data_IF_936048568616
#
_entry.id   IF_936048568616
#
_cell.length_a   1.000
_cell.length_b   1.000
_cell.length_c   1.000
_cell.angle_alpha   90.00
_cell.angle_beta   90.00
_cell.angle_gamma   90.00
#
_symmetry.space_group_name_H-M   'P 1'
#
loop_
_entity.id
_entity.type
_entity.pdbx_description
1 polymer ?
#
# COMPACT_ATOMS: atom_id res chain seq x y z
N UNK A 1 15.87 12.85 17.61
CA UNK A 1 15.23 11.81 17.18
C UNK A 1 15.66 10.60 17.67
N UNK A 2 15.00 9.43 17.67
CA UNK A 2 15.44 8.33 18.57
C UNK A 2 16.22 7.96 16.85
N UNK A 3 17.30 7.13 17.62
CA UNK A 3 18.18 6.45 16.60
C UNK A 3 17.09 5.92 15.47
N UNK A 4 17.49 5.16 14.01
CA UNK A 4 16.90 4.12 13.54
C UNK A 4 16.85 2.80 14.07
N UNK A 5 15.62 2.38 14.50
CA UNK A 5 14.79 1.10 14.48
C UNK A 5 14.22 -0.04 13.47
N UNK A 6 14.75 -0.96 13.54
CA UNK A 6 14.10 -1.98 12.76
C UNK A 6 12.31 -1.40 12.31
N UNK A 7 11.84 -2.18 11.35
CA UNK A 7 10.67 -1.42 10.92
C UNK A 7 9.58 -2.33 11.48
N UNK A 8 9.86 -3.61 11.79
CA UNK A 8 9.40 -4.51 12.83
C UNK A 8 8.28 -3.96 14.05
N UNK A 9 9.68 -3.20 14.76
CA UNK A 9 9.14 -2.71 15.75
C UNK A 9 8.00 -1.06 15.77
N UNK A 10 7.63 -0.89 14.48
CA UNK A 10 6.60 -0.30 14.73
C UNK A 10 4.81 -0.80 14.09
N UNK A 11 5.23 -1.99 13.93
CA UNK A 11 3.80 -3.32 13.03
C UNK A 11 3.87 -4.14 14.55
N UNK A 12 2.72 -4.35 14.07
CA UNK A 12 1.95 -5.88 14.49
C UNK A 12 2.29 -6.98 13.74
N UNK A 13 2.45 -6.73 12.69
CA UNK A 13 2.91 -7.99 11.66
C UNK A 13 3.02 -7.23 10.00
N UNK A 14 3.85 -7.92 9.38
CA UNK A 14 3.95 -7.94 8.21
C UNK A 14 4.06 -9.31 7.27
N UNK A 15 3.30 -9.47 6.29
CA UNK A 15 2.31 -10.47 5.96
C UNK A 15 2.69 -10.44 4.00
N UNK A 16 2.31 -11.63 3.36
CA UNK A 16 2.43 -11.50 2.26
C UNK A 16 0.96 -12.49 1.86
N UNK A 17 0.56 -12.74 0.38
CA UNK A 17 -0.46 -13.14 0.13
C UNK A 17 0.30 -14.46 -0.74
N UNK A 18 -0.54 -15.63 -0.81
CA UNK A 18 -0.31 -17.01 -1.52
C UNK A 18 0.65 -16.09 -2.77
N UNK A 19 1.69 -17.07 -3.19
CA UNK A 19 2.40 -17.21 -4.31
C UNK A 19 1.76 -17.92 -5.45
N UNK A 20 -0.19 -17.69 -5.69
CA UNK A 20 -0.48 -18.42 -6.90
C UNK A 20 -1.50 -17.36 -7.19
N UNK A 21 -2.36 -17.91 -8.61
CA UNK A 21 -3.06 -16.91 -9.10
C UNK A 21 -4.31 -17.85 -8.33
N UNK A 22 -5.63 -17.51 -8.03
CA UNK A 22 -6.72 -18.02 -8.35
C UNK A 22 -7.30 -18.19 -9.80
N UNK A 23 -7.94 -18.98 -9.61
CA UNK A 23 -9.53 -18.71 -10.35
C UNK A 23 -10.37 -17.26 -10.40
N UNK A 24 -10.49 -16.93 -11.84
CA UNK A 24 -10.77 -15.63 -11.76
C UNK A 24 -12.46 -15.97 -11.28
N UNK A 25 -12.82 -15.20 -10.24
CA UNK A 25 -14.53 -15.01 -10.48
C UNK A 25 -15.37 -13.51 -10.53
N UNK A 26 -16.07 -13.87 -11.44
CA UNK A 26 -17.07 -12.79 -11.84
C UNK A 26 -17.39 -11.32 -10.52
N UNK A 27 -17.57 -12.23 -9.40
CA UNK A 27 -18.08 -11.69 -7.97
C UNK A 27 -16.94 -12.18 -7.20
N UNK A 28 -17.28 -11.62 -6.01
CA UNK A 28 -16.96 -12.06 -4.54
C UNK A 28 -15.46 -10.69 -4.24
N UNK A 29 -15.04 -11.43 -3.37
CA UNK A 29 -14.08 -10.50 -2.47
C UNK A 29 -13.34 -10.35 -3.36
N UNK A 30 -12.39 -9.40 -3.25
CA UNK A 30 -11.38 -8.07 -4.52
C UNK A 30 -10.23 -9.80 -4.50
N UNK A 31 -9.01 -9.90 -5.13
CA UNK A 31 -7.96 -9.90 -5.51
C UNK A 31 -7.12 -9.07 -5.94
N UNK A 32 -6.43 -8.23 -4.78
CA UNK A 32 -5.18 -7.21 -4.99
C UNK A 32 -4.13 -7.11 -5.85
N UNK A 33 -4.14 -7.29 -6.42
CA UNK A 33 -3.14 -7.37 -7.95
C UNK A 33 -2.16 -6.10 -7.59
N UNK A 34 -0.88 -5.87 -8.51
CA UNK A 34 -0.03 -4.68 -8.10
C UNK A 34 -0.81 -3.76 -9.25
N UNK A 35 -1.59 -4.10 -9.98
CA UNK A 35 -2.27 -2.83 -10.75
C UNK A 35 -3.02 -2.09 -10.06
N UNK A 36 -3.34 -3.05 -8.99
CA UNK A 36 -4.30 -2.04 -8.01
C UNK A 36 -3.86 -1.03 -7.16
N UNK A 37 -2.43 -0.98 -6.91
CA UNK A 37 -1.43 -0.23 -6.07
C UNK A 37 -0.99 0.52 -6.98
N UNK A 38 -1.34 2.15 -6.62
CA UNK A 38 -0.74 3.71 -7.74
C UNK A 38 0.92 3.95 -7.11
N UNK A 39 1.23 5.09 -8.28
CA UNK A 39 2.19 5.42 -7.41
C UNK A 39 2.16 6.46 -6.56
N UNK A 40 0.99 7.10 -6.47
CA UNK A 40 0.94 7.73 -5.86
C UNK A 40 0.31 7.72 -4.48
N UNK A 41 0.14 6.56 -4.01
CA UNK A 41 0.19 5.52 -2.38
C UNK A 41 -1.65 5.50 -2.91
N UNK A 42 -2.37 4.26 -3.30
CA UNK A 42 -3.85 5.27 -3.96
C UNK A 42 -3.79 3.91 -4.15
N UNK A 43 -5.34 2.85 -3.84
CA UNK A 43 -5.70 2.34 -4.32
C UNK A 43 -6.62 2.02 -5.71
N UNK A 44 -6.40 1.70 -6.84
CA UNK A 44 -7.57 1.69 -7.81
C UNK A 44 -8.36 0.83 -7.68
N UNK A 45 -9.29 0.50 -7.67
CA UNK A 45 -10.59 -0.28 -7.93
C UNK A 45 -11.42 -0.36 -8.92
N UNK A 46 -11.25 0.64 -9.45
CA UNK A 46 -11.96 0.64 -11.37
C UNK A 46 -11.92 -0.91 -11.72
N UNK A 47 -10.81 -1.24 -11.54
CA UNK A 47 -10.61 -3.02 -12.44
C UNK A 47 -10.50 -3.63 -11.32
N UNK A 48 -10.85 -4.86 -10.92
CA UNK A 48 -10.49 -5.90 -9.86
C UNK A 48 -10.72 -6.83 -10.37
N UNK A 49 -10.50 -8.10 -9.71
CA UNK A 49 -10.15 -9.34 -10.19
C UNK A 49 -11.06 -9.86 -8.91
N UNK A 50 -11.81 -10.94 -8.87
CA UNK A 50 -12.40 -11.45 -7.85
C UNK A 50 -12.21 -12.62 -7.31
N UNK A 51 -12.17 -13.30 -6.20
CA UNK A 51 -11.84 -14.65 -5.85
C UNK A 51 -14.02 -15.24 -5.37
N UNK A 52 -13.85 -16.06 -5.91
CA UNK A 52 -15.02 -16.69 -5.34
C UNK A 52 -15.09 -17.02 -3.28
N UNK A 53 -16.15 -16.88 -2.76
CA UNK A 53 -16.43 -16.82 -1.24
C UNK A 53 -16.02 -18.36 -1.11
N UNK A 54 -15.64 -19.55 -1.63
CA UNK A 54 -15.31 -20.55 -1.60
C UNK A 54 -14.04 -21.08 -1.36
N UNK A 55 -13.13 -20.07 -2.41
CA UNK A 55 -11.92 -19.73 -1.50
C UNK A 55 -11.32 -19.14 -1.32
N UNK A 56 -12.13 -17.92 -0.77
CA UNK A 56 -12.14 -16.94 0.14
C UNK A 56 -10.75 -17.18 1.30
N UNK A 57 -11.82 -18.43 1.72
CA UNK A 57 -10.55 -18.92 3.30
C UNK A 57 -8.98 -18.92 2.85
N UNK A 58 -8.82 -20.15 2.11
CA UNK A 58 -7.59 -20.13 1.48
C UNK A 58 -6.77 -19.01 0.65
N UNK A 59 -7.63 -18.52 0.62
CA UNK A 59 -6.74 -17.04 -0.33
C UNK A 59 -6.06 -16.07 1.39
N UNK A 60 -7.18 -16.05 2.21
CA UNK A 60 -6.76 -15.48 3.22
C UNK A 60 -6.19 -15.75 4.89
N UNK A 61 -5.89 -17.10 4.39
CA UNK A 61 -5.00 -17.93 5.65
C UNK A 61 -4.18 -17.33 6.35
N UNK A 62 -3.40 -16.58 5.04
CA UNK A 62 -1.88 -15.82 6.55
C UNK A 62 -2.52 -15.13 6.77
N UNK A 63 -3.28 -13.92 6.50
CA UNK A 63 -3.65 -12.57 7.03
C UNK A 63 -4.85 -12.36 5.98
N UNK A 64 -6.12 -11.75 6.74
CA UNK A 64 -7.40 -11.09 6.25
C UNK A 64 -6.62 -9.12 6.10
N UNK A 65 -6.49 -8.89 4.92
CA UNK A 65 -6.17 -7.61 5.31
C UNK A 65 -7.30 -6.56 5.88
N UNK A 66 -7.17 -6.11 6.39
CA UNK A 66 -7.83 -5.02 7.33
C UNK A 66 -8.06 -3.08 6.80
N UNK A 67 -9.01 -2.57 7.47
CA UNK A 67 -9.00 -1.35 7.72
C UNK A 67 -7.54 -0.34 8.03
N UNK A 68 -6.71 0.16 7.13
CA UNK A 68 -5.80 0.75 7.98
C UNK A 68 -4.65 -0.33 7.81
N UNK A 69 -4.48 -0.99 7.36
CA UNK A 69 -3.38 -1.79 7.05
C UNK A 69 -2.31 -1.27 5.48
N UNK A 70 -1.32 -1.03 5.42
CA UNK A 70 -0.47 -0.31 4.38
C UNK A 70 0.01 -1.89 3.24
N UNK A 71 -0.55 -1.84 2.22
CA UNK A 71 -0.06 -2.49 1.01
C UNK A 71 0.71 -2.81 1.10
N UNK A 72 1.61 -3.09 0.21
CA UNK A 72 2.75 -2.89 -0.67
C UNK A 72 3.27 -3.97 -1.92
N UNK A 73 4.09 -3.23 -3.09
CA UNK A 73 4.55 -4.13 -4.29
C UNK A 73 5.84 -4.68 -3.47
N UNK A 74 6.38 -5.89 -3.66
CA UNK A 74 7.66 -6.54 -3.76
C UNK A 74 8.48 -7.29 -4.45
N UNK A 75 7.53 -7.46 -5.80
CA UNK A 75 8.26 -8.32 -6.70
C UNK A 75 7.73 -7.32 -8.31
N UNK A 76 8.47 -7.35 -9.10
CA UNK A 76 8.33 -7.04 -10.73
C UNK A 76 8.10 -5.57 -10.47
N UNK A 77 7.27 -4.85 -9.74
CA UNK A 77 6.77 -3.40 -9.90
C UNK A 77 7.17 -3.02 -8.06
N UNK A 78 7.76 -2.42 -8.25
CA UNK A 78 8.68 -1.63 -6.67
C UNK A 78 8.05 -0.94 -5.97
N UNK A 79 7.96 -0.33 -5.12
CA UNK A 79 7.60 1.42 -4.05
C UNK A 79 6.33 1.57 -4.99
N UNK A 80 5.14 1.20 -4.98
CA UNK A 80 3.86 1.02 -4.58
C UNK A 80 3.64 0.66 -3.25
N UNK A 81 2.77 1.69 -2.76
CA UNK A 81 1.89 1.25 -1.27
C UNK A 81 0.75 1.87 -1.15
N UNK A 82 -0.02 1.58 -0.34
CA UNK A 82 -1.38 1.97 -0.05
C UNK A 82 -1.99 2.08 1.06
N UNK A 83 -3.04 2.23 1.60
CA UNK A 83 -3.61 2.14 2.83
C UNK A 83 -5.31 1.04 2.34
N UNK A 84 -5.37 0.45 2.96
CA UNK A 84 -6.59 -0.39 2.88
C UNK A 84 -8.13 0.74 3.40
N UNK A 85 -8.93 0.80 2.87
CA UNK A 85 -9.61 1.92 3.13
C UNK A 85 -10.86 1.00 4.05
N UNK A 86 -11.73 1.42 4.33
CA UNK A 86 -12.52 1.00 5.37
C UNK A 86 -13.97 0.47 4.00
N UNK A 87 -14.67 -0.44 4.97
CA UNK A 87 -15.12 -1.31 3.73
C UNK A 87 -14.85 -1.91 2.72
N UNK A 88 -13.45 -2.30 2.67
CA UNK A 88 -12.30 -3.13 1.50
C UNK A 88 -12.60 -4.58 2.19
N UNK A 89 -12.63 -5.68 1.13
CA UNK A 89 -13.06 -7.07 1.15
C UNK A 89 -12.71 -7.48 0.44
N UNK A 90 -11.34 -8.34 0.61
CA UNK A 90 -10.28 -9.10 -0.37
C UNK A 90 -9.19 -9.60 0.18
N UNK A 91 -8.44 -10.00 -0.63
CA UNK A 91 -7.21 -10.63 -0.64
C UNK A 91 -6.05 -10.33 -1.49
N UNK A 92 -4.56 -10.75 -0.72
CA UNK A 92 -3.49 -10.06 -1.04
C UNK A 92 -3.13 -10.82 -2.48
N UNK A 93 -2.42 -10.47 -3.74
CA UNK A 93 -2.41 -10.91 -4.68
C UNK A 93 -0.74 -11.63 -4.47
N UNK A 94 -0.50 -12.43 -5.53
CA UNK A 94 0.72 -12.94 -5.94
C UNK A 94 1.59 -12.29 -5.15
N UNK A 95 2.16 -10.92 -5.92
CA UNK A 95 3.20 -10.46 -5.46
C UNK A 95 2.98 -9.11 -4.62
N UNK A 96 1.89 -9.04 -3.74
CA UNK A 96 1.68 -8.12 -2.43
C UNK A 96 1.95 -8.39 -1.35
N UNK A 97 2.38 -7.66 -0.89
CA UNK A 97 2.39 -7.67 0.92
C UNK A 97 1.48 -6.57 1.62
N UNK A 98 1.73 -6.85 3.34
CA UNK A 98 1.10 -5.61 3.56
C UNK A 98 2.06 -5.45 5.28
N UNK A 99 1.93 -4.51 5.80
CA UNK A 99 2.29 -4.32 6.84
C UNK A 99 1.28 -3.77 7.53
N UNK A 100 0.98 -4.09 8.82
CA UNK A 100 0.16 -3.81 10.13
C UNK A 100 0.09 -2.82 10.68
N UNK A 101 0.37 -1.67 10.77
CA UNK A 101 0.82 -0.39 11.65
C UNK A 101 0.16 -0.53 13.07
N UNK A 102 1.07 -1.09 14.29
CA UNK A 102 0.80 -0.52 15.20
C UNK A 102 0.26 0.47 15.87
N UNK A 103 -0.83 1.14 15.78
CA UNK A 103 -1.11 2.48 16.16
C UNK A 103 -0.93 3.27 17.71
N UNK A 104 -0.39 2.30 18.46
CA UNK A 104 0.44 3.11 19.42
C UNK A 104 1.86 3.76 18.99
N UNK A 105 2.22 3.20 17.84
CA UNK A 105 3.44 3.03 17.84
C UNK A 105 3.82 3.99 16.45
N UNK A 106 2.90 3.93 15.62
CA UNK A 106 2.78 4.39 14.08
C UNK A 106 1.63 5.27 13.84
N UNK A 107 1.44 6.02 13.42
CA UNK A 107 0.13 6.70 12.45
C UNK A 107 0.32 6.29 11.27
N UNK A 108 -0.75 5.86 10.75
CA UNK A 108 -1.09 4.81 9.04
C UNK A 108 -0.73 5.76 7.97
N UNK A 109 -1.25 6.91 8.27
CA UNK A 109 -1.06 7.82 6.99
C UNK A 109 0.33 8.51 7.06
N UNK A 110 1.03 8.52 8.75
CA UNK A 110 2.28 8.71 7.87
C UNK A 110 3.47 7.84 7.66
N UNK A 111 3.26 6.64 7.56
CA UNK A 111 3.12 5.18 7.02
C UNK A 111 4.36 5.05 5.90
N UNK A 112 2.34 5.57 5.51
CA UNK A 112 2.50 5.47 3.67
C UNK A 112 3.02 6.66 3.18
N UNK A 113 3.52 7.55 3.50
CA UNK A 113 4.07 8.89 3.62
C UNK A 113 5.82 8.80 3.72
N UNK A 114 6.00 8.02 4.76
CA UNK A 114 7.48 7.17 5.09
C UNK A 114 7.62 6.35 4.03
N UNK A 115 6.60 5.50 3.51
CA UNK A 115 7.07 4.67 2.48
C UNK A 115 7.33 4.96 1.28
N UNK A 116 6.33 6.39 1.03
CA UNK A 116 6.65 6.77 -0.26
C UNK A 116 8.13 8.21 -0.57
N UNK A 117 8.89 8.19 0.53
CA UNK A 117 9.32 8.95 0.60
C UNK A 117 10.71 8.50 -0.12
N UNK A 118 11.59 9.44 -0.57
CA UNK A 118 12.73 8.92 -1.46
C UNK A 118 14.05 8.70 -0.38
N UNK A 119 14.00 8.91 0.91
CA UNK A 119 14.79 7.93 1.82
C UNK A 119 14.54 6.87 1.89
N UNK A 120 13.48 6.73 2.09
CA UNK A 120 13.01 4.98 2.18
C UNK A 120 12.94 3.99 1.08
N UNK A 121 12.91 4.82 0.18
CA UNK A 121 12.77 4.22 -1.30
C UNK A 121 14.73 4.12 -1.45
N UNK A 122 15.77 4.85 -1.67
CA UNK A 122 17.37 4.93 -1.40
C UNK A 122 16.84 3.51 -0.26
N UNK A 123 17.43 3.59 0.66
CA UNK A 123 17.40 2.01 1.69
C UNK A 123 16.88 1.32 1.22
N UNK A 124 15.34 0.54 0.94
CA UNK A 124 15.40 -0.64 0.37
C UNK A 124 15.89 -0.91 -0.87
N UNK A 125 15.99 0.35 -1.86
CA UNK A 125 16.86 -0.12 -3.46
C UNK A 125 18.37 -0.69 -2.88
N UNK A 126 19.04 -0.42 -2.13
CA UNK A 126 20.86 -0.76 -1.46
C UNK A 126 19.98 -1.96 -1.14
N UNK A 127 18.73 -2.86 -0.94
CA UNK A 127 18.38 -4.27 -0.43
C UNK A 127 18.01 -5.16 -2.01
N UNK A 128 17.31 -4.32 -2.81
CA UNK A 128 16.75 -5.06 -3.59
C UNK A 128 17.38 -6.50 -4.28
N UNK A 129 16.95 -7.24 -4.34
CA UNK A 129 17.95 -8.56 -5.41
C UNK A 129 17.35 -8.52 -6.71
N UNK A 130 17.96 -8.16 -7.16
CA UNK A 130 18.20 -8.33 -9.14
C UNK A 130 18.48 -9.41 -9.59
N UNK A 131 17.14 -9.81 -9.77
CA UNK A 131 16.87 -11.01 -10.58
C UNK A 131 16.96 -11.12 -11.99
N UNK A 132 17.26 -12.88 -11.90
CA UNK A 132 17.56 -12.94 -13.81
C UNK A 132 15.99 -12.39 -14.62
N UNK A 133 14.98 -12.64 -13.51
CA UNK A 133 13.28 -12.27 -14.48
C UNK A 133 12.71 -11.05 -13.66
N UNK A 134 13.15 -10.55 -12.48
CA UNK A 134 12.33 -9.78 -12.06
C UNK A 134 12.88 -9.33 -10.56
N UNK A 135 13.24 -7.71 -10.46
CA UNK A 135 13.48 -7.41 -9.09
C UNK A 135 12.89 -7.62 -7.87
N UNK A 136 12.70 -7.98 -6.80
CA UNK A 136 12.28 -8.07 -6.12
C UNK A 136 13.21 -7.49 -4.02
N UNK A 137 11.79 -7.14 -3.65
CA UNK A 137 12.24 -6.99 -2.32
C UNK A 137 12.47 -8.52 -1.11
N UNK A 138 13.43 -8.35 -0.42
CA UNK A 138 13.60 -10.37 -0.12
C UNK A 138 12.52 -9.44 1.43
N UNK A 139 11.62 -10.51 1.33
CA UNK A 139 10.81 -10.07 2.26
C UNK A 139 10.80 -10.36 4.00
N UNK A 140 12.48 -11.76 3.89
CA UNK A 140 12.86 -12.07 5.24
C UNK A 140 13.56 -10.87 5.91
N UNK A 141 13.96 -10.14 4.99
CA UNK A 141 14.67 -8.96 5.35
C UNK A 141 13.82 -7.72 5.76
N UNK A 142 13.04 -7.41 5.18
CA UNK A 142 11.69 -6.10 5.09
C UNK A 142 11.75 -5.69 6.95
N UNK A 143 11.59 -6.72 7.31
CA UNK A 143 11.16 -6.65 8.87
C UNK A 143 12.31 -5.80 9.52
N UNK A 144 14.11 -6.38 9.05
CA UNK A 144 14.69 -5.73 9.76
C UNK A 144 15.22 -4.22 8.80
N UNK A 145 14.60 -3.58 8.07
CA UNK A 145 14.78 -2.59 7.76
C UNK A 145 14.80 -1.15 8.55
N UNK A 146 15.94 -0.30 8.76
CA UNK A 146 15.74 0.50 9.30
C UNK A 146 14.87 1.62 8.96
N UNK A 147 13.79 2.17 9.95
CA UNK A 147 13.48 3.27 10.22
C UNK A 147 13.38 4.10 11.26
N UNK A 148 13.66 5.37 11.30
CA UNK A 148 13.74 6.87 12.25
C UNK A 148 12.31 7.42 11.68
N UNK A 149 11.84 7.08 12.87
CA UNK A 149 10.25 7.46 12.86
C UNK A 149 10.32 8.70 14.23
N UNK A 150 9.30 9.52 13.79
CA UNK A 150 9.57 10.64 15.07
C UNK A 150 8.13 10.18 16.13
N UNK A 151 8.38 10.83 16.89
CA UNK A 151 7.29 10.49 18.11
C UNK A 151 5.48 10.14 17.66
N UNK A 152 4.80 9.44 17.89
CA UNK A 152 3.67 9.91 16.96
C UNK A 152 2.78 10.77 16.73
N UNK A 153 2.66 11.87 17.87
CA UNK A 153 1.91 12.97 17.98
C UNK A 153 2.40 13.55 16.71
N UNK A 154 3.92 13.94 16.56
CA UNK A 154 4.94 14.46 15.61
C UNK A 154 3.90 13.64 13.91
N UNK A 155 3.97 12.56 14.09
CA UNK A 155 3.80 11.70 12.76
C UNK A 155 2.52 12.35 12.60
N UNK A 156 1.77 12.24 13.26
CA UNK A 156 -0.24 12.44 12.68
C UNK A 156 -0.05 14.12 12.59
N UNK A 157 0.37 14.90 13.04
CA UNK A 157 0.99 16.70 12.57
C UNK A 157 0.99 15.99 11.30
N UNK A 158 2.67 15.31 10.61
CA UNK A 158 3.14 15.75 9.53
C UNK A 158 1.99 15.03 8.61
N UNK A 159 1.17 14.23 8.97
CA UNK A 159 0.50 12.93 8.28
C UNK A 159 -1.19 14.09 7.98
N UNK A 160 -1.06 14.97 9.09
CA UNK A 160 -2.57 16.04 8.82
C UNK A 160 -2.40 17.44 8.11
N UNK A 161 -0.92 17.42 7.44
CA UNK A 161 -0.54 18.76 6.70
C UNK A 161 -0.49 17.85 5.24
N UNK A 162 0.38 16.86 5.14
CA UNK A 162 0.31 15.93 3.60
C UNK A 162 -0.97 15.63 3.19
N UNK A 163 -2.14 14.98 4.06
CA UNK A 163 -3.26 14.49 3.81
C UNK A 163 -3.65 16.06 3.05
N UNK A 164 -3.56 16.83 3.75
CA UNK A 164 -4.31 18.48 3.32
C UNK A 164 -3.63 18.36 1.34
N UNK A 165 -2.74 18.29 1.22
CA UNK A 165 -2.08 18.37 0.09
C UNK A 165 -2.84 17.48 -1.01
N UNK A 166 -3.12 16.15 -0.78
CA UNK A 166 -3.57 15.59 -0.91
C UNK A 166 -4.82 15.96 -1.75
N UNK A 167 -5.65 16.09 -0.68
CA UNK A 167 -7.09 16.35 -0.95
C UNK A 167 -7.26 17.83 -1.50
N UNK A 168 -6.33 18.81 -1.31
CA UNK A 168 -5.96 19.52 -2.85
C UNK A 168 -5.94 19.25 -3.93
N UNK A 169 -5.21 18.77 -4.12
CA UNK A 169 -4.51 18.02 -5.69
C UNK A 169 -6.02 17.42 -5.76
N UNK A 170 -6.76 16.20 -5.27
CA UNK A 170 -7.04 15.96 -6.13
C UNK A 170 -9.16 16.47 -6.22
N UNK A 171 -8.87 17.79 -5.55
CA UNK A 171 -9.79 18.50 -5.45
C UNK A 171 -9.94 19.43 -7.01
N UNK A 172 -8.87 19.82 -7.39
CA UNK A 172 -7.66 20.08 -7.92
C UNK A 172 -8.20 18.98 -9.55
N UNK A 173 -7.51 18.03 -9.55
CA UNK A 173 -7.71 17.09 -11.14
C UNK A 173 -9.32 17.13 -10.91
N UNK A 174 -10.12 16.61 -9.90
CA UNK A 174 -11.74 16.56 -10.51
C UNK A 174 -12.49 18.47 -10.87
N UNK A 175 -11.82 19.22 -10.34
CA UNK A 175 -12.29 20.72 -11.07
C UNK A 175 -11.61 20.66 -12.35
N UNK A 176 -10.61 20.27 -12.77
CA UNK A 176 -10.07 20.06 -14.05
C UNK A 176 -10.73 19.76 -15.10
N UNK A 177 -11.30 17.99 -14.69
CA UNK A 177 -12.04 17.45 -15.35
C UNK A 177 -13.04 17.97 -15.79
N UNK A 178 -13.88 18.54 -14.94
CA UNK A 178 -15.07 19.05 -14.67
C UNK A 178 -15.46 20.30 -15.66
N UNK A 179 -14.22 21.63 -15.74
CA UNK A 179 -13.78 22.45 -16.64
C UNK A 179 -13.84 21.88 -17.79
N UNK A 180 -13.30 20.51 -18.24
CA UNK A 180 -12.90 20.70 -19.74
C UNK A 180 -13.97 19.69 -19.82
N UNK A 181 -15.07 19.39 -19.48
CA UNK A 181 -16.42 18.45 -19.77
C UNK A 181 -17.22 19.93 -20.08
N UNK A 182 -17.52 21.08 -19.41
CA UNK A 182 -17.90 22.09 -19.85
C UNK A 182 -17.53 22.87 -20.74
N UNK A 183 -16.17 23.28 -20.58
CA UNK A 183 -15.86 23.11 -22.15
C UNK A 183 -15.80 23.10 -23.69
N UNK A 184 -16.00 21.14 -23.60
CA UNK A 184 -16.30 20.52 -24.80
C UNK A 184 -17.97 20.52 -25.18
N UNK A 185 -18.94 21.01 -24.02
CA UNK A 185 -20.25 21.50 -24.39
C UNK A 185 -20.70 22.71 -24.59
N UNK A 186 -19.52 23.45 -25.02
CA UNK A 186 -19.75 24.45 -25.58
C UNK A 186 -19.27 25.08 -27.16
N UNK A 187 -18.57 24.40 -27.45
CA UNK A 187 -18.17 24.22 -28.85
C UNK A 187 -18.35 22.78 -29.05
#
# INVERSE_FOLDING_TARGET
LAGPRPIKDYCLGIFDGPHATPKESHDGPVFLGIKNITEDGRLDLSEVRHVSEEEYPRWTRRVIPQPGDVVFTYEATLHRYAIIPEGFRGCLGRRVALVRPNPVRVDKRYLLYFFLSRSWRHMVESSVITGATVDRIPLEKFPSFPAALPQVDIQRRIADILSAYDDLIENNKRRMVLLEEAARQLY
#
